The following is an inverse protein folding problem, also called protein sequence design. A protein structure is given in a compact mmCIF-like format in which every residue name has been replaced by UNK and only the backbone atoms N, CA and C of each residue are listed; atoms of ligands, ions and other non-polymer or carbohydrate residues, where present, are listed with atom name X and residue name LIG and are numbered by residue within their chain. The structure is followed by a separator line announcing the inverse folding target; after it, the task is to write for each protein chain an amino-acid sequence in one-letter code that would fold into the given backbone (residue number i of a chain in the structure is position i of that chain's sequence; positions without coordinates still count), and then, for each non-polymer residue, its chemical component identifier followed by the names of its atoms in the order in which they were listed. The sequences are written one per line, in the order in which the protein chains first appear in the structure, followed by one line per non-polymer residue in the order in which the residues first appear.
data_IF_329159891703
#
_entry.id   IF_329159891703
#
_cell.length_a   1.000
_cell.length_b   1.000
_cell.length_c   1.000
_cell.angle_alpha   90.00
_cell.angle_beta   90.00
_cell.angle_gamma   90.00
#
_symmetry.space_group_name_H-M   'P 1'
#
loop_
_entity.id
_entity.type
_entity.pdbx_description
1 polymer ?
#
# COMPACT_ATOMS: atom_id res chain seq x y z
N UNK A 1 7.58 -2.98 -18.00
CA UNK A 1 8.28 -2.05 -19.15
C UNK A 1 9.50 -2.33 -20.34
N UNK A 2 9.48 -3.43 -20.68
CA UNK A 2 9.96 -3.67 -22.10
C UNK A 2 8.92 -3.86 -23.06
N UNK A 3 7.58 -3.81 -22.65
CA UNK A 3 6.88 -3.60 -23.49
C UNK A 3 5.65 -2.14 -23.79
N UNK A 4 6.08 -2.13 -25.28
CA UNK A 4 5.79 -0.29 -25.35
C UNK A 4 4.84 0.15 -25.13
N UNK A 5 4.15 -0.04 -23.88
CA UNK A 5 3.06 0.66 -23.28
C UNK A 5 3.16 1.77 -22.82
N UNK A 6 4.41 1.52 -21.89
CA UNK A 6 5.37 2.72 -20.56
C UNK A 6 6.52 3.21 -21.23
N UNK A 7 6.01 3.85 -22.68
CA UNK A 7 6.89 4.75 -23.29
C UNK A 7 7.35 6.23 -22.48
N UNK A 8 6.08 6.34 -21.33
CA UNK A 8 6.10 7.97 -21.14
C UNK A 8 6.42 7.95 -19.54
N UNK A 9 6.88 6.20 -18.91
CA UNK A 9 6.61 6.38 -17.26
C UNK A 9 7.94 7.34 -16.82
N UNK A 10 6.87 7.97 -15.98
CA UNK A 10 7.61 8.69 -14.83
C UNK A 10 8.29 7.97 -13.68
N UNK A 11 9.95 7.80 -13.72
CA UNK A 11 10.80 7.64 -12.79
C UNK A 11 10.07 7.50 -11.30
N UNK A 12 10.15 6.02 -11.33
CA UNK A 12 9.51 5.56 -9.53
C UNK A 12 9.98 5.02 -8.97
N UNK A 13 10.11 4.80 -7.45
CA UNK A 13 10.70 4.60 -6.65
C UNK A 13 9.49 3.83 -5.58
N UNK A 14 9.71 2.59 -5.30
CA UNK A 14 8.94 1.66 -4.73
C UNK A 14 9.88 1.71 -3.59
N UNK A 15 9.19 2.15 -1.89
CA UNK A 15 9.88 1.59 -0.56
C UNK A 15 8.90 1.06 0.03
N UNK A 16 9.27 -0.20 0.60
CA UNK A 16 8.69 -1.06 1.64
C UNK A 16 9.41 -1.12 2.66
N UNK A 17 8.27 -0.52 3.84
CA UNK A 17 8.58 -0.30 5.23
C UNK A 17 7.77 -1.44 6.00
N UNK A 18 8.24 -2.76 6.31
CA UNK A 18 7.66 -3.86 7.06
C UNK A 18 8.22 -4.36 7.90
N UNK A 19 7.99 -5.70 8.78
CA UNK A 19 8.73 -6.52 9.38
C UNK A 19 7.17 -7.77 9.35
N UNK A 20 8.32 -8.35 9.37
CA UNK A 20 7.52 -9.91 9.75
C UNK A 20 8.11 -10.32 10.68
N UNK A 21 6.68 -10.93 11.96
CA UNK A 21 6.79 -11.78 13.04
C UNK A 21 8.17 -13.47 12.59
N UNK A 22 8.75 -13.56 13.56
CA UNK A 22 10.08 -14.81 13.50
C UNK A 22 8.96 -15.72 12.73
N UNK A 23 7.69 -16.18 13.29
CA UNK A 23 7.22 -17.26 12.52
C UNK A 23 6.35 -17.39 11.69
N UNK A 24 6.24 -15.79 11.10
CA UNK A 24 5.06 -15.86 9.53
C UNK A 24 5.90 -16.02 8.63
N UNK A 25 6.23 -17.35 7.81
CA UNK A 25 7.13 -17.92 7.03
C UNK A 25 6.05 -17.66 5.48
N UNK A 26 4.85 -16.89 5.67
CA UNK A 26 4.72 -16.21 4.21
C UNK A 26 4.90 -15.11 4.08
N UNK A 27 4.90 -14.42 5.33
CA UNK A 27 5.39 -12.91 5.32
C UNK A 27 6.64 -12.79 4.77
N UNK A 28 7.84 -13.52 5.71
CA UNK A 28 8.61 -13.67 5.05
C UNK A 28 9.36 -13.44 3.88
N UNK A 29 8.49 -14.93 2.92
CA UNK A 29 8.91 -15.43 1.72
C UNK A 29 8.32 -13.91 1.10
N UNK A 30 7.23 -13.42 1.25
CA UNK A 30 6.99 -12.04 0.76
C UNK A 30 7.97 -10.58 0.68
N UNK A 31 8.58 -10.82 1.60
CA UNK A 31 9.78 -10.12 2.04
C UNK A 31 10.99 -10.38 0.88
N UNK A 32 11.31 -11.53 0.86
CA UNK A 32 11.95 -12.12 0.03
C UNK A 32 11.89 -11.40 -0.79
N UNK A 33 10.39 -12.46 -1.54
CA UNK A 33 10.07 -11.94 -3.28
C UNK A 33 10.57 -10.32 -3.76
N UNK A 34 10.00 -9.25 -2.89
CA UNK A 34 10.49 -8.25 -3.07
C UNK A 34 11.81 -7.56 -3.19
N UNK A 35 12.82 -8.15 -2.06
CA UNK A 35 14.27 -8.49 -2.52
C UNK A 35 14.66 -9.06 -3.98
N UNK A 36 14.12 -9.58 -4.36
CA UNK A 36 14.51 -10.78 -5.64
C UNK A 36 13.79 -9.40 -6.60
N UNK A 37 13.12 -9.28 -6.69
CA UNK A 37 12.72 -8.07 -7.88
C UNK A 37 13.13 -6.85 -7.27
N UNK A 38 13.66 -6.31 -6.15
CA UNK A 38 14.40 -5.37 -6.40
C UNK A 38 15.69 -5.49 -7.12
N UNK A 39 16.67 -6.86 -6.70
CA UNK A 39 18.00 -7.01 -7.37
C UNK A 39 17.58 -6.80 -8.73
N UNK A 40 16.51 -7.57 -9.48
CA UNK A 40 16.10 -7.48 -11.29
C UNK A 40 16.34 -6.43 -11.17
N UNK A 41 15.62 -5.34 -10.91
CA UNK A 41 15.08 -4.12 -11.54
C UNK A 41 15.96 -3.20 -11.44
N UNK A 42 16.68 -2.78 -10.25
CA UNK A 42 17.72 -2.12 -9.74
C UNK A 42 18.96 -2.13 -10.40
N UNK A 43 18.88 -3.24 -11.32
CA UNK A 43 20.71 -4.09 -11.98
C UNK A 43 20.82 -3.98 -13.57
N UNK A 44 19.42 -4.28 -14.11
CA UNK A 44 18.85 -4.08 -15.38
C UNK A 44 18.67 -2.42 -16.13
N UNK A 45 19.81 -2.44 -17.02
CA UNK A 45 20.22 -1.03 -17.62
C UNK A 45 18.77 -0.89 -18.26
N UNK A 46 17.78 -1.73 -18.65
CA UNK A 46 16.27 -1.06 -18.97
C UNK A 46 15.39 -0.48 -18.27
N UNK A 47 15.16 -1.01 -16.92
CA UNK A 47 14.71 -0.79 -16.35
C UNK A 47 15.13 -0.08 -14.93
N UNK A 48 16.42 0.24 -14.16
CA UNK A 48 16.92 0.95 -13.29
C UNK A 48 16.66 2.73 -12.86
N UNK A 49 16.83 3.09 -14.43
CA UNK A 49 16.58 4.58 -14.22
C UNK A 49 15.04 5.32 -14.34
N UNK A 50 13.91 4.08 -14.21
CA UNK A 50 13.03 4.45 -14.66
C UNK A 50 12.21 3.39 -13.17
N UNK A 51 12.85 2.53 -12.62
CA UNK A 51 11.54 1.85 -11.71
C UNK A 51 12.97 1.49 -10.59
N UNK A 52 13.10 2.19 -9.43
CA UNK A 52 13.93 1.09 -8.17
C UNK A 52 12.67 0.42 -7.32
N UNK A 53 13.49 -0.29 -7.18
CA UNK A 53 12.49 -0.82 -5.72
C UNK A 53 13.87 -1.21 -4.13
N UNK A 54 13.32 -0.56 -3.30
CA UNK A 54 13.57 -0.93 -2.21
C UNK A 54 13.26 -1.30 -0.69
N UNK A 55 13.41 -2.35 0.09
CA UNK A 55 12.76 -3.44 1.31
C UNK A 55 13.67 -2.04 2.33
N UNK A 56 13.17 -1.51 3.60
CA UNK A 56 13.90 -1.01 4.11
C UNK A 56 14.04 -2.20 5.11
N UNK A 57 15.48 -2.00 5.57
CA UNK A 57 16.00 -3.02 6.89
C UNK A 57 15.61 -2.35 8.32
N UNK A 58 15.15 -2.90 8.91
CA UNK A 58 14.86 -2.20 10.62
C UNK A 58 14.12 -1.30 10.73
N UNK A 59 13.02 -1.65 9.79
CA UNK A 59 11.53 -0.12 9.75
C UNK A 59 11.38 0.18 11.03
N UNK A 60 11.14 1.00 11.37
CA UNK A 60 10.71 1.95 12.90
C UNK A 60 10.31 3.44 12.41
N UNK A 61 10.04 3.97 14.21
CA UNK A 61 9.53 5.44 14.15
C UNK A 61 10.36 5.84 13.19
N UNK A 62 11.81 6.22 13.54
CA UNK A 62 12.60 7.11 12.74
C UNK A 62 12.84 6.87 11.77
N UNK A 63 12.93 5.96 10.71
CA UNK A 63 12.67 5.75 9.51
C UNK A 63 11.11 6.27 8.69
N UNK A 64 10.31 5.60 9.83
CA UNK A 64 9.04 6.43 9.29
C UNK A 64 8.91 7.44 9.29
N UNK A 65 9.57 8.55 10.23
CA UNK A 65 9.27 9.86 9.91
C UNK A 65 9.78 10.49 9.17
N UNK A 66 10.81 10.05 8.16
CA UNK A 66 11.42 10.62 6.89
C UNK A 66 10.56 9.95 5.75
N UNK A 67 10.26 8.72 5.63
CA UNK A 67 9.74 7.90 4.96
C UNK A 67 8.23 8.84 4.34
N UNK A 68 7.49 8.81 5.31
CA UNK A 68 6.34 9.48 5.05
C UNK A 68 6.43 10.86 4.72
N UNK A 69 7.38 11.49 4.90
CA UNK A 69 7.34 12.93 4.88
C UNK A 69 7.68 12.92 3.36
N UNK A 70 8.90 12.10 2.58
CA UNK A 70 9.22 11.93 1.67
C UNK A 70 8.44 11.06 0.44
N UNK A 71 7.25 10.90 0.72
CA UNK A 71 6.49 9.92 -0.32
C UNK A 71 5.80 10.90 -0.91
N UNK A 72 5.44 10.89 -2.16
CA UNK A 72 4.44 11.48 -3.14
C UNK A 72 3.44 10.53 -3.17
N UNK A 73 3.45 9.46 -3.26
CA UNK A 73 2.03 8.59 -3.26
C UNK A 73 2.22 7.35 -1.88
N UNK A 74 0.99 6.93 -1.08
CA UNK A 74 0.71 6.34 -0.28
C UNK A 74 -0.16 5.25 -0.80
N UNK A 75 0.49 3.96 -0.64
CA UNK A 75 0.00 2.72 -1.54
C UNK A 75 -0.69 2.10 -0.03
N UNK A 76 -2.02 1.79 -0.06
CA UNK A 76 -3.06 1.05 1.14
C UNK A 76 -3.97 0.22 0.49
N UNK A 77 -3.08 -1.57 0.70
CA UNK A 77 -3.53 -1.92 -1.05
C UNK A 77 -4.54 -3.38 0.22
N UNK A 78 -5.27 -3.21 1.20
CA UNK A 78 -5.59 -4.11 2.02
C UNK A 78 -7.07 -4.39 1.09
N UNK A 79 -7.63 -5.39 1.07
CA UNK A 79 -8.97 -5.89 0.78
C UNK A 79 -9.75 -5.39 1.44
N UNK A 80 -11.05 -5.17 0.85
CA UNK A 80 -12.05 -4.19 1.14
C UNK A 80 -12.70 -5.16 2.42
N UNK A 81 -12.91 -4.61 3.30
CA UNK A 81 -13.74 -4.87 4.78
C UNK A 81 -12.42 -6.07 5.64
N UNK A 82 -11.14 -5.59 5.55
CA UNK A 82 -10.50 -6.46 6.39
C UNK A 82 -9.68 -5.45 7.38
N UNK A 83 -9.08 -4.33 6.54
CA UNK A 83 -8.26 -3.09 7.56
C UNK A 83 -9.61 -2.36 8.30
N UNK A 84 -9.62 -2.12 9.82
CA UNK A 84 -10.51 -1.62 10.24
C UNK A 84 -9.85 -0.09 10.35
N UNK A 85 -9.17 0.59 10.27
CA UNK A 85 -8.65 2.19 10.31
C UNK A 85 -7.80 2.14 9.16
N UNK A 86 -6.19 1.64 9.71
CA UNK A 86 -4.83 2.05 9.52
C UNK A 86 -4.43 3.13 10.17
N UNK A 87 -3.05 3.28 10.22
CA UNK A 87 -2.83 4.87 10.88
C UNK A 87 -1.91 5.15 9.78
N UNK A 88 -0.77 4.82 9.06
CA UNK A 88 -0.04 5.14 8.12
C UNK A 88 -0.43 6.14 6.84
N UNK A 89 -1.60 5.56 6.75
CA UNK A 89 -2.44 6.57 5.40
C UNK A 89 -3.08 7.91 6.03
N UNK A 90 -3.39 8.43 7.30
CA UNK A 90 -3.91 9.54 7.76
C UNK A 90 -2.43 10.00 7.97
N UNK A 91 -1.27 9.61 8.18
CA UNK A 91 0.01 10.07 8.01
C UNK A 91 0.49 11.15 6.90
N UNK A 92 0.08 9.98 5.85
CA UNK A 92 0.74 10.02 4.18
C UNK A 92 -0.34 11.65 4.22
N UNK A 93 -1.56 11.43 4.05
CA UNK A 93 -2.48 12.45 3.89
C UNK A 93 -2.04 13.54 4.56
N UNK A 94 -1.95 13.88 6.11
CA UNK A 94 -1.50 14.64 6.10
C UNK A 94 0.02 14.83 6.10
N UNK A 95 0.39 14.85 5.28
CA UNK A 95 2.01 15.18 4.51
C UNK A 95 1.94 15.32 3.38
N UNK A 96 0.72 15.44 2.20
CA UNK A 96 0.15 15.90 1.32
C UNK A 96 0.18 14.56 0.22
N UNK A 97 1.08 13.28 0.71
CA UNK A 97 0.39 12.32 -0.31
C UNK A 97 -0.74 11.57 -0.62
N UNK A 98 -1.36 11.36 -1.86
CA UNK A 98 -2.67 10.76 -2.01
C UNK A 98 -2.57 9.58 -1.77
N UNK A 99 -3.61 8.69 -1.61
CA UNK A 99 -3.80 7.33 -1.56
C UNK A 99 -4.18 6.68 -2.73
N UNK A 100 -2.78 6.00 -2.70
CA UNK A 100 -3.50 5.10 -4.19
C UNK A 100 -4.06 3.74 -3.26
N UNK A 101 -5.15 2.79 -3.17
CA UNK A 101 -5.54 2.33 -2.42
C UNK A 101 -6.93 1.68 -2.44
N UNK A 102 -7.57 0.74 -1.72
CA UNK A 102 -8.75 0.31 -1.87
C UNK A 102 -9.61 1.45 -0.94
N UNK A 103 -11.26 0.73 -0.87
CA UNK A 103 -11.63 1.55 -0.12
C UNK A 103 -11.90 0.57 1.09
N UNK A 104 -11.19 0.90 2.41
CA UNK A 104 -10.61 -0.26 2.87
C UNK A 104 -10.55 1.03 4.65
N UNK A 105 -11.00 0.27 5.58
CA UNK A 105 -10.30 0.97 6.64
C UNK A 105 -10.53 2.89 6.98
N UNK A 106 -9.91 3.64 7.43
CA UNK A 106 -9.78 5.23 7.33
C UNK A 106 -9.82 5.66 5.24
N UNK A 107 -9.10 5.19 4.65
CA UNK A 107 -9.09 5.66 3.25
C UNK A 107 -10.68 5.28 2.57
N UNK A 108 -11.54 5.15 2.81
CA UNK A 108 -12.83 5.69 3.36
C UNK A 108 -13.19 7.07 3.57
N UNK A 109 -12.82 7.25 5.02
CA UNK A 109 -12.85 9.01 5.07
C UNK A 109 -11.67 9.44 4.58
N UNK A 110 -10.66 9.37 4.36
CA UNK A 110 -9.43 10.01 3.52
C UNK A 110 -10.55 10.36 1.81
N UNK A 111 -10.93 9.78 1.48
CA UNK A 111 -11.46 9.92 0.01
C UNK A 111 -12.73 10.73 0.17
N UNK A 112 -13.22 10.37 1.07
CA UNK A 112 -14.62 11.57 1.58
C UNK A 112 -14.01 12.98 2.10
N UNK A 113 -12.95 12.71 2.74
CA UNK A 113 -12.38 14.35 3.28
C UNK A 113 -11.80 14.74 1.92
N UNK A 114 -11.03 14.40 1.23
CA UNK A 114 -10.46 14.83 0.20
C UNK A 114 -10.83 14.96 -1.24
N UNK A 115 -12.57 14.36 -1.21
CA UNK A 115 -12.28 14.32 -2.20
C UNK A 115 -11.99 12.73 -3.25
N UNK A 116 -12.65 12.36 -3.95
CA UNK A 116 -12.44 10.75 -4.43
C UNK A 116 -11.68 10.71 -5.21
N UNK A 117 -11.65 12.06 -6.50
CA UNK A 117 -10.81 12.66 -7.52
C UNK A 117 -9.71 13.02 -7.20
N UNK A 118 -9.15 13.01 -5.96
CA UNK A 118 -8.45 13.79 -5.21
C UNK A 118 -7.20 12.87 -5.01
N UNK A 119 -7.92 11.26 -5.12
CA UNK A 119 -6.85 10.03 -4.40
C UNK A 119 -6.94 9.34 -6.31
N UNK A 120 -6.14 7.82 -6.02
CA UNK A 120 -6.02 6.91 -6.77
C UNK A 120 -6.66 5.60 -6.15
N UNK A 121 -8.13 5.28 -6.31
CA UNK A 121 -8.77 4.62 -5.55
C UNK A 121 -9.09 3.45 -6.59
N UNK A 122 -8.80 2.18 -6.64
CA UNK A 122 -9.05 0.67 -6.83
C UNK A 122 -9.75 0.19 -6.13
N UNK A 123 -10.10 -1.78 -6.53
CA UNK A 123 -10.26 -2.58 -6.55
C UNK A 123 -11.78 -2.97 -5.86
N UNK A 124 -11.81 -3.67 -5.12
CA UNK A 124 -13.17 -4.28 -5.10
C UNK A 124 -13.86 -3.78 -3.89
N UNK A 125 -15.14 -3.29 -4.08
CA UNK A 125 -15.74 -3.11 -3.05
C UNK A 125 -15.77 -3.99 -1.85
N UNK A 126 -16.92 -3.50 -0.39
CA UNK A 126 -16.86 -4.94 0.46
C UNK A 126 -18.20 -5.60 0.01
N UNK A 127 -19.30 -4.68 -0.56
CA UNK A 127 -20.26 -5.76 -1.11
C UNK A 127 -19.66 -6.33 -2.21
N UNK A 128 -18.83 -6.46 -3.17
CA UNK A 128 -18.22 -7.34 -4.23
C UNK A 128 -17.70 -8.42 -3.14
N UNK A 129 -16.80 -8.05 -2.57
CA UNK A 129 -15.95 -9.20 -1.55
C UNK A 129 -17.25 -9.79 -0.63
N UNK A 130 -18.23 -9.49 -0.48
CA UNK A 130 -19.04 -10.66 -0.28
C UNK A 130 -20.15 -10.96 -1.13
N UNK A 131 -20.34 -10.40 -2.09
CA UNK A 131 -20.98 -11.43 -3.28
C UNK A 131 -20.07 -12.54 -3.46
N UNK A 132 -18.81 -11.87 -4.15
CA UNK A 132 -18.06 -13.10 -4.76
C UNK A 132 -17.79 -14.65 -3.51
N UNK A 133 -17.73 -13.43 -2.17
CA UNK A 133 -17.77 -14.64 -1.18
C UNK A 133 -19.22 -15.64 -1.47
N UNK A 134 -20.18 -15.13 -1.56
CA UNK A 134 -21.17 -15.98 -1.37
C UNK A 134 -21.60 -16.83 -2.90
N UNK A 135 -21.58 -16.18 -3.96
CA UNK A 135 -21.32 -16.80 -5.48
C UNK A 135 -20.51 -17.84 -6.09
N UNK A 136 -19.17 -17.71 -4.95
CA UNK A 136 -18.20 -18.39 -5.20
C UNK A 136 -17.29 -17.53 -6.42
N UNK A 137 -16.33 -17.44 -5.45
CA UNK A 137 -14.74 -16.76 -5.96
C UNK A 137 -13.69 -17.67 -6.75
N UNK A 138 -13.75 -18.05 -7.55
CA UNK A 138 -12.60 -19.09 -9.01
C UNK A 138 -10.96 -18.19 -9.27
N UNK A 139 -10.12 -17.89 -8.52
CA UNK A 139 -9.43 -17.02 -8.71
C UNK A 139 -8.42 -17.56 -9.91
N UNK A 140 -8.61 -19.12 -9.88
CA UNK A 140 -7.71 -19.73 -11.16
C UNK A 140 -8.46 -19.36 -12.44
N UNK A 141 -9.42 -18.89 -12.25
CA UNK A 141 -10.29 -18.91 -14.01
C UNK A 141 -10.07 -17.47 -14.51
N UNK A 142 -10.02 -16.53 -13.40
CA UNK A 142 -9.47 -15.17 -14.02
C UNK A 142 -8.10 -15.17 -14.55
N UNK A 143 -6.78 -15.82 -13.55
CA UNK A 143 -5.33 -16.13 -13.94
C UNK A 143 -5.56 -17.11 -15.17
N UNK A 144 -6.38 -18.08 -15.43
CA UNK A 144 -6.38 -18.48 -16.97
C UNK A 144 -6.81 -17.77 -18.01
N UNK A 145 -7.67 -16.71 -17.91
CA UNK A 145 -7.90 -16.00 -18.54
C UNK A 145 -6.95 -14.50 -18.92
N UNK A 146 -6.03 -14.33 -18.06
CA UNK A 146 -5.88 -13.46 -18.57
C UNK A 146 -4.18 -13.57 -18.47
N UNK A 147 -3.31 -13.81 -19.53
CA UNK A 147 -2.01 -13.89 -20.00
C UNK A 147 -1.07 -12.99 -19.29
N UNK A 148 -1.63 -11.38 -18.43
CA UNK A 148 -0.66 -10.53 -17.79
C UNK A 148 -0.26 -10.87 -16.33
N UNK A 149 -2.14 -11.60 -15.72
CA UNK A 149 -1.58 -11.58 -14.63
C UNK A 149 -1.11 -13.07 -14.30
N UNK A 150 -1.09 -13.92 -15.24
CA UNK A 150 -0.87 -15.21 -15.52
C UNK A 150 0.89 -15.58 -15.69
N UNK A 151 1.19 -14.46 -16.26
CA UNK A 151 2.96 -13.93 -16.77
C UNK A 151 3.69 -13.82 -15.15
N UNK A 152 2.67 -12.85 -14.41
CA UNK A 152 3.07 -12.03 -13.07
C UNK A 152 3.08 -13.20 -12.01
N UNK A 153 1.58 -14.25 -12.12
CA UNK A 153 2.16 -14.81 -10.83
C UNK A 153 2.96 -16.23 -11.35
N UNK A 154 3.43 -16.81 -12.85
CA UNK A 154 4.16 -17.94 -13.13
C UNK A 154 5.71 -17.09 -12.29
N UNK A 155 5.67 -16.10 -12.28
CA UNK A 155 7.11 -15.82 -12.00
C UNK A 155 8.04 -16.46 -10.53
N UNK A 156 6.68 -16.64 -9.45
CA UNK A 156 7.18 -17.51 -8.26
C UNK A 156 7.48 -18.94 -8.85
N UNK A 157 7.21 -19.24 -9.88
CA UNK A 157 7.81 -20.84 -10.30
C UNK A 157 8.88 -21.21 -11.14
N UNK A 158 8.55 -20.19 -12.24
CA UNK A 158 9.29 -20.18 -13.98
C UNK A 158 10.47 -20.17 -13.49
N UNK A 159 11.76 -19.88 -12.02
CA UNK A 159 12.88 -19.33 -12.36
C UNK A 159 13.39 -18.22 -12.38
N UNK A 160 12.06 -17.32 -12.67
CA UNK A 160 12.80 -15.98 -12.87
C UNK A 160 13.06 -15.59 -11.23
N UNK A 161 12.68 -16.02 -10.19
CA UNK A 161 13.34 -15.32 -9.11
C UNK A 161 13.79 -16.34 -7.91
N UNK A 162 14.82 -16.35 -7.28
CA UNK A 162 14.93 -17.85 -6.87
C UNK A 162 15.02 -17.55 -5.11
N UNK A 163 14.12 -18.56 -4.76
CA UNK A 163 13.53 -18.37 -3.00
C UNK A 163 14.82 -19.17 -2.32
N UNK A 164 15.91 -19.39 -2.93
CA UNK A 164 17.39 -20.59 -2.27
C UNK A 164 16.69 -22.26 -2.00
N UNK A 165 15.91 -22.33 -2.79
CA UNK A 165 15.81 -23.92 -2.44
C UNK A 165 14.55 -23.85 -1.47
N UNK A 166 13.94 -23.22 -0.75
CA UNK A 166 12.59 -22.91 0.33
C UNK A 166 11.70 -24.33 0.01
N UNK A 167 11.18 -24.83 1.14
CA UNK A 167 10.49 -26.35 0.71
C UNK A 167 8.82 -25.67 1.94
N UNK A 168 8.09 -25.91 1.27
CA UNK A 168 6.82 -25.95 2.02
C UNK A 168 6.12 -24.56 2.23
N UNK A 169 6.01 -24.51 3.49
CA UNK A 169 5.75 -22.62 3.89
C UNK A 169 6.79 -21.73 4.15
N UNK A 170 6.32 -20.84 3.55
CA UNK A 170 7.84 -19.69 2.97
C UNK A 170 8.42 -20.08 1.88
N UNK A 171 7.89 -20.96 0.86
CA UNK A 171 8.54 -20.93 -0.30
C UNK A 171 8.16 -20.18 -1.76
N UNK A 172 8.56 -19.92 -2.72
CA UNK A 172 7.74 -19.20 -3.66
C UNK A 172 6.80 -19.78 -4.20
N UNK A 173 6.95 -21.07 -4.32
CA UNK A 173 5.88 -22.16 -4.62
C UNK A 173 4.51 -22.17 -3.92
N UNK A 174 5.28 -21.89 -2.87
CA UNK A 174 3.71 -22.06 -1.94
C UNK A 174 3.05 -20.55 -1.89
N UNK A 175 3.34 -19.08 -2.09
CA UNK A 175 2.60 -18.02 -2.35
C UNK A 175 2.08 -18.02 -3.69
N UNK A 176 2.80 -19.23 -4.78
CA UNK A 176 1.98 -19.19 -6.40
C UNK A 176 0.80 -20.24 -5.72
N UNK A 177 0.73 -21.39 -5.15
CA UNK A 177 -0.30 -21.86 -4.84
C UNK A 177 -1.50 -21.70 -4.20
N UNK A 178 -0.86 -20.62 -3.13
CA UNK A 178 -2.04 -19.98 -2.11
C UNK A 178 -2.38 -19.10 -2.84
N UNK A 179 -2.26 -18.51 -4.21
CA UNK A 179 -3.19 -17.74 -5.05
C UNK A 179 -4.42 -18.60 -5.97
N UNK A 180 -3.94 -19.72 -6.04
CA UNK A 180 -4.58 -21.16 -7.43
C UNK A 180 -5.10 -21.77 -6.55
N UNK A 181 -4.98 -22.55 -5.43
CA UNK A 181 -5.16 -23.63 -5.07
C UNK A 181 -5.80 -23.58 -3.30
N UNK A 182 -7.12 -23.88 -3.33
CA UNK A 182 -7.46 -24.05 -1.95
C UNK A 182 -6.62 -24.98 -0.98
N UNK A 183 -6.47 -24.75 0.15
CA UNK A 183 -6.20 -25.56 1.26
C UNK A 183 -6.57 -26.07 2.33
N UNK A 184 -6.04 -26.97 3.05
CA UNK A 184 -7.29 -27.79 4.13
C UNK A 184 -7.50 -26.33 5.30
N UNK A 185 -7.02 -25.20 4.87
CA UNK A 185 -7.36 -24.05 5.98
C UNK A 185 -7.70 -22.83 5.71
N UNK A 186 -7.42 -22.74 3.92
CA UNK A 186 -7.56 -21.37 3.36
C UNK A 186 -7.66 -21.45 2.07
N UNK A 187 -9.44 -20.90 1.58
CA UNK A 187 -9.24 -20.36 0.14
C UNK A 187 -8.33 -19.63 -0.55
N UNK A 188 -8.24 -20.45 -1.60
CA UNK A 188 -7.35 -20.33 -2.79
C UNK A 188 -7.41 -18.25 -2.84
N UNK A 189 -6.34 -17.57 -3.06
CA UNK A 189 -6.83 -16.05 -2.69
C UNK A 189 -7.62 -15.55 -2.34
N UNK A 190 -7.49 -15.60 -0.71
CA UNK A 190 -8.27 -15.46 0.27
C UNK A 190 -8.08 -13.57 0.78
N UNK A 191 -7.26 -12.71 -0.26
CA UNK A 191 -6.83 -11.68 0.21
C UNK A 191 -7.74 -10.99 -1.60
N UNK A 192 -8.57 -11.66 -2.63
CA UNK A 192 -8.93 -11.18 -3.68
C UNK A 192 -7.70 -10.72 -4.65
N UNK A 193 -6.54 -10.97 -4.40
CA UNK A 193 -5.39 -10.26 -5.00
C UNK A 193 -5.51 -10.15 -6.81
N UNK A 194 -5.79 -11.44 -7.10
CA UNK A 194 -6.07 -11.72 -8.68
C UNK A 194 -7.11 -10.98 -9.18
N UNK A 195 -8.05 -10.65 -8.46
CA UNK A 195 -9.35 -9.83 -8.99
C UNK A 195 -8.83 -8.44 -8.95
N UNK A 196 -8.43 -7.74 -8.04
CA UNK A 196 -7.73 -6.22 -7.40
C UNK A 196 -7.10 -6.08 -8.37
N UNK A 197 -5.82 -7.03 -8.90
CA UNK A 197 -4.18 -6.74 -9.70
C UNK A 197 -4.56 -5.74 -11.08
N UNK A 198 -5.72 -6.40 -11.78
CA UNK A 198 -5.90 -5.42 -13.02
C UNK A 198 -6.22 -3.74 -12.62
N UNK A 199 -6.94 -3.53 -11.84
CA UNK A 199 -7.59 -2.54 -11.59
C UNK A 199 -6.31 -1.51 -10.93
N UNK A 200 -5.84 -1.84 -9.83
CA UNK A 200 -4.23 -1.41 -8.78
C UNK A 200 -3.65 -1.16 -10.38
N UNK A 201 -2.94 -2.18 -11.37
CA UNK A 201 -2.16 -1.61 -12.30
C UNK A 201 -2.64 -0.55 -12.80
N UNK A 202 -3.50 -0.65 -13.48
CA UNK A 202 -4.29 0.83 -14.54
C UNK A 202 -4.59 1.67 -13.48
N UNK A 203 -4.96 1.68 -12.41
CA UNK A 203 -5.08 3.17 -11.34
C UNK A 203 -3.51 3.78 -10.80
N UNK A 204 -2.06 2.88 -11.11
CA UNK A 204 -1.12 2.85 -10.77
C UNK A 204 -0.45 3.78 -11.97
N UNK A 205 -0.66 3.15 -13.49
CA UNK A 205 -0.60 3.98 -14.60
C UNK A 205 -0.88 4.72 -14.90
N UNK A 206 -2.33 5.20 -14.60
CA UNK A 206 -3.06 6.62 -13.97
C UNK A 206 -2.55 7.44 -13.30
N UNK A 207 -2.00 6.84 -12.07
CA UNK A 207 -1.56 8.15 -10.98
C UNK A 207 0.35 8.22 -11.49
N UNK A 208 0.84 7.24 -11.90
CA UNK A 208 2.44 7.52 -12.55
C UNK A 208 2.08 9.01 -13.82
N UNK A 209 1.39 9.11 -14.44
CA UNK A 209 0.91 9.71 -15.56
C UNK A 209 0.56 10.71 -15.92
N UNK A 210 -0.43 11.15 -13.99
CA UNK A 210 -1.23 12.26 -13.65
C UNK A 210 0.19 13.26 -12.66
N UNK A 211 1.69 12.22 -12.38
CA UNK A 211 2.18 12.80 -11.69
C UNK A 211 3.37 13.74 -12.37
N UNK A 212 3.08 12.88 -13.33
CA UNK A 212 4.17 14.00 -15.04
C UNK A 212 3.48 15.23 -15.09
N UNK A 213 2.00 15.69 -14.61
CA UNK A 213 1.83 17.20 -14.38
C UNK A 213 1.48 17.67 -13.57
N UNK A 214 3.07 18.05 -12.73
CA UNK A 214 3.50 18.57 -11.31
C UNK A 214 2.16 19.80 -10.88
N UNK A 215 1.36 20.52 -11.56
CA UNK A 215 0.87 21.70 -11.45
C UNK A 215 -0.49 21.20 -10.52
N UNK A 216 -1.19 20.29 -11.10
CA UNK A 216 -2.37 19.25 -11.02
C UNK A 216 -2.10 18.46 -10.12
N UNK A 217 -1.34 17.42 -10.10
CA UNK A 217 -0.85 16.60 -9.00
C UNK A 217 -0.58 17.53 -7.57
N UNK A 218 0.56 18.67 -7.64
CA UNK A 218 0.15 19.64 -6.46
C UNK A 218 -0.62 20.11 -5.99
N UNK A 219 -1.74 20.08 -6.72
CA UNK A 219 -3.19 20.63 -6.63
C UNK A 219 -4.04 19.52 -5.44
N UNK A 220 -3.62 17.98 -5.92
CA UNK A 220 -4.13 17.04 -4.97
C UNK A 220 -3.48 16.82 -4.02
N UNK A 221 -2.11 16.90 -3.54
CA UNK A 221 -1.34 17.19 -2.50
C UNK A 221 -1.96 18.18 -1.24
N UNK A 222 -2.37 19.22 -2.01
CA UNK A 222 -2.81 20.92 -0.79
C UNK A 222 -4.16 20.57 -0.73
N UNK A 223 -4.80 20.09 -1.75
CA UNK A 223 -6.50 19.55 -1.00
C UNK A 223 -6.52 18.46 0.00
N UNK A 224 -5.80 17.58 0.22
CA UNK A 224 -5.22 16.10 1.25
C UNK A 224 -4.24 17.09 2.33
N UNK A 225 -3.95 17.79 2.30
CA UNK A 225 -3.28 18.62 3.26
C UNK A 225 -4.03 19.08 4.25
N UNK A 226 -5.45 20.02 3.15
CA UNK A 226 -6.16 21.33 3.47
C UNK A 226 -7.35 20.41 4.35
N UNK A 227 -7.59 19.16 3.86
CA UNK A 227 -8.80 18.12 4.47
C UNK A 227 -8.05 17.15 5.79
N UNK A 228 -6.98 17.07 5.93
CA UNK A 228 -6.37 16.23 6.69
C UNK A 228 -6.77 16.16 8.00
N UNK A 229 -7.53 17.65 8.47
CA UNK A 229 -7.63 17.75 9.99
C UNK A 229 -8.53 17.29 11.21
N UNK A 230 -9.57 16.19 10.38
CA UNK A 230 -9.82 14.75 11.08
C UNK A 230 -9.18 14.15 11.52
N UNK A 231 -7.72 13.77 11.09
CA UNK A 231 -6.69 12.81 11.19
C UNK A 231 -5.81 13.50 12.46
N UNK A 232 -6.08 15.14 12.84
CA UNK A 232 -5.49 15.48 13.80
C UNK A 232 -5.40 14.37 15.45
N UNK A 233 -4.47 14.60 15.56
CA UNK A 233 -4.46 13.75 17.07
C UNK A 233 -4.90 14.96 18.20
N UNK A 234 -4.70 16.10 18.16
CA UNK A 234 -5.39 16.81 19.07
C UNK A 234 -6.55 17.04 18.93
N UNK A 235 -7.71 16.94 17.71
CA UNK A 235 -8.66 16.85 17.37
C UNK A 235 -9.20 15.88 18.05
N UNK A 236 -8.93 14.58 18.55
CA UNK A 236 -9.25 13.34 18.94
C UNK A 236 -8.99 13.54 20.07
N UNK A 237 -8.05 14.13 20.91
CA UNK A 237 -8.18 14.22 22.21
C UNK A 237 -8.79 14.93 22.85
N UNK A 238 -9.23 15.99 21.61
CA UNK A 238 -9.85 17.43 22.53
C UNK A 238 -11.64 16.44 22.42
N UNK A 239 -12.18 16.24 21.68
CA UNK A 239 -13.37 15.14 21.81
C UNK A 239 -13.28 14.02 22.75
N UNK A 240 -11.91 13.46 22.96
CA UNK A 240 -12.33 12.27 23.86
C UNK A 240 -12.22 12.98 25.57
N UNK A 241 -11.77 14.35 25.49
CA UNK A 241 -11.91 14.78 26.68
C UNK A 241 -13.55 15.75 26.83
N UNK A 242 -13.58 16.03 25.95
CA UNK A 242 -15.02 16.44 25.66
C UNK A 242 -16.14 15.64 26.22
N UNK A 243 -16.13 14.56 25.70
CA UNK A 243 -17.79 13.50 24.98
C UNK A 243 -17.59 12.31 26.06
N UNK A 244 -16.10 11.77 26.45
CA UNK A 244 -16.00 10.51 27.34
C UNK A 244 -15.16 10.99 28.70
N UNK A 245 -14.30 11.68 28.78
CA UNK A 245 -13.56 12.20 29.82
C UNK A 245 -14.58 13.37 30.24
N UNK A 246 -15.10 13.94 29.75
CA UNK A 246 -16.15 14.90 30.50
C UNK A 246 -15.49 16.01 31.48
N UNK A 247 -13.94 16.35 30.59
CA UNK A 247 -13.19 17.04 31.39
C UNK A 247 -13.01 18.20 30.49
N UNK A 248 -12.40 19.38 31.10
CA UNK A 248 -12.28 20.45 30.79
C UNK A 248 -10.44 20.98 30.26
N UNK A 249 -10.01 21.20 28.87
CA UNK A 249 -9.15 21.80 28.32
C UNK A 249 -8.56 22.95 29.11
N UNK A 250 -7.70 23.28 29.59
CA UNK A 250 -7.43 24.20 30.23
C UNK A 250 -6.09 24.65 29.64
N UNK A 251 -5.36 25.21 28.16
CA UNK A 251 -4.09 26.00 27.99
C UNK A 251 -3.09 26.37 28.94
N UNK A 252 -2.48 25.79 29.67
CA UNK A 252 -1.54 26.50 30.40
C UNK A 252 -0.58 27.15 29.38
N UNK A 253 -0.47 28.89 30.17
CA UNK A 253 0.40 29.44 29.05
C UNK A 253 1.89 28.79 29.60
N UNK A 254 2.29 28.14 30.14
CA UNK A 254 3.95 27.74 30.44
C UNK A 254 4.12 26.58 29.47
N UNK A 255 3.24 25.96 29.03
CA UNK A 255 3.74 25.02 27.71
C UNK A 255 3.35 25.47 26.00
N UNK A 256 3.33 27.06 26.22
CA UNK A 256 3.44 27.58 24.94
C UNK A 256 5.05 28.41 24.68
N UNK A 257 6.06 28.05 26.20
CA UNK A 257 7.22 28.35 25.74
C UNK A 257 7.68 27.24 24.75
N UNK A 258 8.11 27.34 23.70
CA UNK A 258 9.05 26.19 22.97
C UNK A 258 9.79 25.25 23.57
N UNK A 259 9.73 24.45 23.16
CA UNK A 259 10.70 23.38 23.92
C UNK A 259 11.86 23.41 23.56
N UNK A 260 12.73 23.70 24.13
CA UNK A 260 14.05 24.31 24.14
C UNK A 260 14.81 22.68 23.32
N UNK A 261 14.83 22.50 22.29
CA UNK A 261 15.22 21.25 21.87
C UNK A 261 16.54 21.63 22.23
N UNK A 262 16.59 20.52 23.37
CA UNK A 262 18.16 20.00 23.67
C UNK A 262 19.07 19.01 22.95
N UNK A 263 19.53 19.47 21.69
CA UNK A 263 20.30 19.26 20.62
C UNK A 263 22.06 18.73 21.84
N UNK A 264 21.73 17.08 22.04
CA UNK A 264 22.54 16.38 22.09
C UNK A 264 22.88 15.65 21.04
#
# INVERSE_FOLDING_TARGET
MKDKKLKNWTPTTFIFGAKAAPGYARAKAIIKYINEIAKLVNNDPETKDLLQVYFISNYNVSYAEKIVVAADLSEQTSTAGLEASGTGNMKFMLNGAPTLGTLDGANVEIAECAGIENEYIFGAKVEDIERMKKEGYHPKALYDANPEIKRVVDTLIDGTFDDGGAQGEGSFKELHDSLLKDSSWQKADNYFLIYDLPDYVDTKIRANTEYANRKEFGKKCLINIANAGKFSSDRTILQYAKEIWHTSYKLSLIHISEPTRHLR
#
